data_IF_496491332437
#
_entry.id   IF_496491332437
#
_cell.length_a   1.000
_cell.length_b   1.000
_cell.length_c   1.000
_cell.angle_alpha   90.00
_cell.angle_beta   90.00
_cell.angle_gamma   90.00
#
_symmetry.space_group_name_H-M   'P 1'
#
loop_
_entity.id
_entity.type
_entity.pdbx_description
1 polymer ?
#
# COMPACT_ATOMS: atom_id res chain seq x y z
N UNK A 1 -14.60 -12.07 21.60
CA UNK A 1 -13.64 -10.57 21.62
C UNK A 1 -14.77 -9.74 21.86
N UNK A 2 -13.94 -8.79 22.68
CA UNK A 2 -14.92 -7.78 23.65
C UNK A 2 -13.38 -6.41 23.14
N UNK A 3 -13.71 -5.73 22.31
CA UNK A 3 -13.19 -4.45 21.75
C UNK A 3 -14.42 -3.09 21.82
N UNK A 4 -13.87 -2.22 22.42
CA UNK A 4 -14.21 -1.37 22.36
C UNK A 4 -14.09 -0.22 21.02
N UNK A 5 -15.34 -0.10 20.15
CA UNK A 5 -14.71 1.01 18.74
C UNK A 5 -14.48 2.54 19.35
N UNK A 6 -14.40 2.86 20.39
CA UNK A 6 -14.25 4.21 20.71
C UNK A 6 -12.16 4.14 21.39
N UNK A 7 -11.92 5.62 20.70
CA UNK A 7 -10.93 5.68 21.37
C UNK A 7 -10.40 5.90 22.60
N UNK A 8 -9.45 6.49 23.29
CA UNK A 8 -9.14 6.60 24.25
C UNK A 8 -8.96 7.79 25.05
N UNK A 9 -9.00 8.85 26.15
CA UNK A 9 -9.21 9.76 26.30
C UNK A 9 -7.85 10.50 25.77
N UNK A 10 -6.61 9.37 25.81
CA UNK A 10 -5.05 9.75 25.68
C UNK A 10 -4.93 9.83 24.00
N UNK A 11 -5.91 8.92 22.84
CA UNK A 11 -5.84 9.26 21.69
C UNK A 11 -6.80 10.28 20.91
N UNK A 12 -7.72 10.89 21.83
CA UNK A 12 -8.68 12.04 21.31
C UNK A 12 -7.60 12.94 21.49
N UNK A 13 -6.92 13.74 22.66
CA UNK A 13 -5.92 14.57 22.56
C UNK A 13 -4.52 15.25 21.64
N UNK A 14 -4.34 13.14 21.35
CA UNK A 14 -3.28 13.69 20.43
C UNK A 14 -4.02 13.74 19.20
N UNK A 15 -4.87 13.27 19.03
CA UNK A 15 -5.67 13.79 17.75
C UNK A 15 -6.12 15.20 17.62
N UNK A 16 -6.62 15.64 18.53
CA UNK A 16 -6.20 17.25 18.45
C UNK A 16 -4.70 17.77 18.39
N UNK A 17 -4.12 17.34 18.88
CA UNK A 17 -2.39 17.92 18.47
C UNK A 17 -1.87 17.58 16.91
N UNK A 18 -2.45 16.41 16.21
CA UNK A 18 -2.69 16.47 14.95
C UNK A 18 -3.29 16.77 13.94
N UNK A 19 -4.54 17.08 13.96
CA UNK A 19 -5.37 18.23 13.64
C UNK A 19 -4.80 19.94 13.74
N UNK A 20 -4.27 19.84 14.42
CA UNK A 20 -3.48 21.73 14.76
C UNK A 20 -2.59 21.76 13.75
N UNK A 21 -1.28 20.76 14.03
CA UNK A 21 -0.01 20.64 13.51
C UNK A 21 -0.45 20.44 11.88
N UNK A 22 -1.57 19.62 11.14
CA UNK A 22 -1.97 19.63 10.23
C UNK A 22 -1.96 20.83 9.10
N UNK A 23 -3.13 21.59 10.28
CA UNK A 23 -3.36 23.24 9.51
C UNK A 23 -2.01 23.93 8.95
N UNK A 24 -1.36 23.74 10.41
CA UNK A 24 -0.25 24.55 10.17
C UNK A 24 1.40 24.32 9.26
N UNK A 25 0.54 22.84 9.22
CA UNK A 25 2.34 21.85 7.75
C UNK A 25 1.59 21.80 7.08
N UNK A 26 0.74 21.88 6.10
CA UNK A 26 0.10 21.20 4.58
C UNK A 26 0.08 22.15 4.18
N UNK A 27 0.97 21.90 2.93
CA UNK A 27 1.13 23.12 2.21
C UNK A 27 0.14 23.63 1.41
N UNK A 28 -0.02 25.04 1.21
CA UNK A 28 -1.57 25.50 0.47
C UNK A 28 -1.37 25.00 -0.95
N UNK A 29 -2.65 24.67 -1.27
CA UNK A 29 -3.01 24.71 -2.54
C UNK A 29 -2.37 22.97 -3.24
N UNK A 30 -2.81 22.23 -1.94
CA UNK A 30 -2.40 20.41 -2.44
C UNK A 30 -3.52 20.35 -3.13
N UNK A 31 -3.47 19.81 -3.97
CA UNK A 31 -4.52 19.09 -4.77
C UNK A 31 -5.09 17.52 -4.26
N UNK A 32 -6.35 17.51 -4.66
CA UNK A 32 -6.60 15.57 -4.20
C UNK A 32 -7.57 15.45 -5.54
N UNK A 33 -6.89 14.82 -6.94
CA UNK A 33 -7.27 14.78 -7.92
C UNK A 33 -8.54 12.91 -7.57
N UNK A 34 -9.22 12.86 -8.12
CA UNK A 34 -9.92 11.17 -7.84
C UNK A 34 -8.65 10.51 -8.71
N UNK A 35 -7.87 10.94 -10.08
CA UNK A 35 -6.89 9.74 -10.25
C UNK A 35 -5.53 10.69 -10.10
N UNK A 36 -4.32 10.02 -9.14
CA UNK A 36 -3.38 10.34 -8.89
C UNK A 36 -2.35 10.58 -9.35
N UNK A 37 -2.84 9.85 -10.82
CA UNK A 37 -1.62 9.79 -12.25
C UNK A 37 -2.16 11.95 -12.74
N UNK A 38 -2.88 12.10 -12.66
CA UNK A 38 -2.94 13.53 -13.15
C UNK A 38 -2.11 14.72 -12.42
N UNK A 39 -1.34 14.04 -11.09
CA UNK A 39 -0.40 15.23 -10.14
C UNK A 39 0.71 15.46 -11.25
N UNK A 40 0.99 16.88 -11.15
CA UNK A 40 1.82 17.52 -11.81
C UNK A 40 3.06 17.33 -11.07
N UNK A 41 4.46 17.42 -11.47
CA UNK A 41 6.03 17.81 -10.35
C UNK A 41 5.58 18.73 -9.40
N UNK A 42 4.78 19.66 -9.73
CA UNK A 42 4.44 20.86 -8.87
C UNK A 42 3.93 20.27 -7.09
N UNK A 43 2.69 19.60 -7.68
CA UNK A 43 1.86 19.21 -6.41
C UNK A 43 2.36 17.68 -5.90
N UNK A 44 3.10 16.82 -6.99
CA UNK A 44 4.45 16.34 -6.28
C UNK A 44 5.46 16.80 -5.39
N UNK A 45 5.95 17.62 -5.61
CA UNK A 45 6.80 18.54 -4.73
C UNK A 45 6.14 19.15 -3.45
N UNK A 46 5.08 19.59 -3.52
CA UNK A 46 4.07 19.82 -2.52
C UNK A 46 4.12 18.67 -1.14
N UNK A 47 3.74 17.21 -1.96
CA UNK A 47 3.46 16.64 -1.01
C UNK A 47 4.27 15.57 -0.45
N UNK A 48 5.88 15.77 -1.23
CA UNK A 48 7.00 15.38 -0.98
C UNK A 48 7.47 16.39 0.60
N UNK A 49 7.34 17.72 0.10
CA UNK A 49 7.91 18.65 1.28
C UNK A 49 6.80 18.10 2.84
N UNK A 50 5.30 17.68 2.73
CA UNK A 50 4.56 17.47 3.23
C UNK A 50 4.87 16.26 4.02
N UNK A 51 5.56 14.97 3.25
CA UNK A 51 6.37 14.11 4.02
C UNK A 51 7.38 14.54 4.63
N UNK A 52 8.71 15.23 3.92
CA UNK A 52 9.59 15.63 5.49
C UNK A 52 9.35 16.35 5.73
N UNK A 53 8.12 17.15 6.30
CA UNK A 53 7.89 17.92 7.64
C UNK A 53 7.25 16.76 8.64
N UNK A 54 6.52 16.04 8.08
CA UNK A 54 6.08 14.74 8.51
C UNK A 54 7.46 13.93 9.41
N UNK A 55 8.26 13.37 8.66
CA UNK A 55 9.20 12.76 8.95
C UNK A 55 10.27 13.69 10.31
N UNK A 56 10.18 14.95 9.97
CA UNK A 56 10.73 15.95 11.30
C UNK A 56 10.41 15.54 11.91
N UNK A 57 9.02 15.56 12.13
CA UNK A 57 8.25 15.60 13.57
C UNK A 57 7.82 14.06 13.79
N UNK A 58 8.72 13.30 13.33
CA UNK A 58 8.85 11.55 13.68
C UNK A 58 7.21 10.68 13.35
N UNK A 59 6.46 11.70 12.19
CA UNK A 59 4.59 11.35 12.24
C UNK A 59 4.60 10.58 10.90
N UNK A 60 5.76 10.59 9.94
CA UNK A 60 6.01 9.94 8.52
C UNK A 60 5.96 8.19 8.82
N UNK A 61 6.90 7.88 9.70
CA UNK A 61 7.00 6.91 10.44
C UNK A 61 6.78 6.20 11.79
N UNK A 62 5.69 6.22 12.28
CA UNK A 62 5.25 6.88 13.86
C UNK A 62 5.69 5.67 14.95
N UNK A 63 5.53 4.30 14.52
CA UNK A 63 6.15 3.27 14.93
C UNK A 63 7.95 2.74 14.73
N UNK A 64 8.15 3.63 13.71
CA UNK A 64 9.68 3.59 13.14
C UNK A 64 10.46 3.67 14.79
N UNK A 65 11.75 2.93 14.82
CA UNK A 65 12.88 3.32 15.83
C UNK A 65 13.67 4.87 15.73
N UNK A 66 13.50 5.86 16.86
CA UNK A 66 13.98 6.90 16.93
C UNK A 66 15.52 6.88 16.39
N UNK A 67 16.32 5.92 16.47
CA UNK A 67 17.45 5.90 16.66
C UNK A 67 17.95 6.03 14.80
N UNK A 68 16.54 5.38 14.04
CA UNK A 68 16.77 5.32 12.43
C UNK A 68 15.87 6.83 12.34
N UNK A 69 14.93 8.01 12.70
CA UNK A 69 14.54 8.77 12.34
C UNK A 69 13.13 8.76 12.51
N UNK A 70 12.69 7.88 12.68
CA UNK A 70 10.88 7.54 13.50
C UNK A 70 10.61 7.98 14.24
N UNK A 71 9.75 7.93 14.63
CA UNK A 71 8.59 8.74 15.50
C UNK A 71 9.17 7.48 16.85
N UNK A 72 9.22 6.27 17.04
CA UNK A 72 9.61 5.73 18.49
C UNK A 72 7.71 5.63 19.18
N UNK A 73 6.51 6.06 18.56
CA UNK A 73 5.15 6.40 18.84
C UNK A 73 4.47 4.90 18.90
N UNK A 74 3.61 4.61 19.87
CA UNK A 74 2.59 3.52 19.80
C UNK A 74 1.66 3.41 18.58
N UNK A 75 1.53 1.88 18.29
CA UNK A 75 0.64 1.89 17.30
C UNK A 75 -0.36 2.67 17.05
N UNK A 76 -1.29 3.40 18.21
CA UNK A 76 -2.91 3.89 18.75
C UNK A 76 -2.02 5.49 18.55
N UNK A 77 -0.52 5.96 18.16
CA UNK A 77 -0.96 7.24 18.14
C UNK A 77 -0.31 6.82 16.21
N UNK A 78 0.19 6.06 15.89
CA UNK A 78 0.24 5.70 14.40
C UNK A 78 -1.13 5.64 13.33
N UNK A 79 -2.29 5.15 14.38
CA UNK A 79 -3.46 5.17 13.79
C UNK A 79 -4.17 6.31 13.57
N UNK A 80 -4.41 7.27 14.42
CA UNK A 80 -4.54 8.50 14.72
C UNK A 80 -3.95 9.64 13.81
N UNK A 81 -1.95 9.40 13.68
CA UNK A 81 -1.89 10.39 12.37
C UNK A 81 -2.81 9.85 11.00
N UNK A 82 -2.56 8.61 10.60
CA UNK A 82 -2.69 8.02 9.31
C UNK A 82 -4.46 8.11 9.22
N UNK A 83 -5.35 8.40 10.41
CA UNK A 83 -6.74 8.65 10.22
C UNK A 83 -6.84 10.03 10.02
N UNK A 84 -6.02 10.97 10.57
CA UNK A 84 -6.08 12.33 10.61
C UNK A 84 -6.05 13.16 8.91
N UNK A 85 -4.11 12.24 8.73
CA UNK A 85 -3.96 12.45 7.08
C UNK A 85 -5.10 12.20 6.10
N UNK A 86 -5.91 10.88 6.47
CA UNK A 86 -6.91 10.57 5.22
C UNK A 86 -7.84 11.45 5.55
N UNK A 87 -8.30 11.76 6.73
CA UNK A 87 -9.67 13.32 6.81
C UNK A 87 -9.79 14.29 5.62
N UNK A 88 -7.60 14.39 6.07
CA UNK A 88 -7.82 15.84 4.89
C UNK A 88 -7.50 15.04 3.39
N UNK A 89 -8.00 14.11 3.20
CA UNK A 89 -7.94 13.55 1.87
C UNK A 89 -6.45 13.05 1.56
N UNK A 90 -5.66 13.48 2.08
CA UNK A 90 -4.44 12.81 1.96
C UNK A 90 -3.76 11.04 2.64
N UNK A 91 -2.51 10.43 1.90
CA UNK A 91 -2.17 8.99 2.47
C UNK A 91 -0.80 9.81 3.55
N UNK A 92 -0.47 8.41 4.50
CA UNK A 92 0.73 8.78 4.64
C UNK A 92 1.76 7.38 3.93
N UNK A 93 2.53 7.04 3.34
CA UNK A 93 3.49 8.71 2.95
C UNK A 93 2.32 9.21 2.14
N UNK A 94 2.79 10.87 2.28
CA UNK A 94 1.80 11.65 1.14
C UNK A 94 1.67 11.73 -0.40
N UNK A 95 3.14 10.96 -0.50
CA UNK A 95 3.56 10.71 -1.60
C UNK A 95 2.95 9.36 -2.61
N UNK A 96 2.09 8.65 -2.16
CA UNK A 96 1.46 7.91 -2.95
C UNK A 96 2.65 6.63 -3.33
N UNK A 97 3.47 6.08 -2.22
CA UNK A 97 4.01 5.18 -2.77
C UNK A 97 4.55 4.07 -1.15
N UNK A 98 3.93 2.95 -1.43
CA UNK A 98 3.88 2.08 -0.53
C UNK A 98 5.38 1.27 -0.24
N UNK A 99 7.11 2.00 -1.67
CA UNK A 99 7.97 1.03 -1.16
C UNK A 99 8.70 1.47 -0.01
N UNK A 100 8.48 2.49 0.48
CA UNK A 100 9.26 2.83 1.50
C UNK A 100 9.12 2.40 2.77
N UNK A 101 7.60 1.87 3.31
CA UNK A 101 6.95 1.45 3.97
C UNK A 101 7.72 -0.24 4.38
N UNK A 102 7.34 -0.64 2.75
CA UNK A 102 8.01 -2.45 3.22
C UNK A 102 9.22 -2.24 3.13
N UNK A 103 9.95 -1.92 1.92
CA UNK A 103 11.85 -1.57 1.57
C UNK A 103 12.30 -1.57 3.57
N UNK A 104 11.93 -0.25 3.75
CA UNK A 104 12.51 0.10 5.02
C UNK A 104 12.13 -1.00 6.47
N UNK A 105 10.96 -2.04 6.32
CA UNK A 105 10.51 -2.44 7.32
C UNK A 105 11.74 -3.72 7.05
N UNK A 106 12.32 -3.92 5.76
CA UNK A 106 12.89 -5.25 5.23
C UNK A 106 14.39 -4.97 6.26
N UNK A 107 14.82 -3.44 5.65
CA UNK A 107 16.34 -3.39 6.01
C UNK A 107 16.48 -3.14 7.30
N UNK A 108 15.32 -3.20 8.58
CA UNK A 108 15.04 -3.12 9.85
C UNK A 108 15.46 -4.34 10.20
N UNK A 109 14.92 -5.10 9.57
CA UNK A 109 14.86 -7.01 10.14
C UNK A 109 16.31 -7.40 9.76
N UNK A 110 16.73 -7.17 8.67
CA UNK A 110 17.61 -7.77 7.56
C UNK A 110 19.05 -7.27 7.57
N UNK A 111 18.77 -5.98 7.56
CA UNK A 111 20.02 -5.31 7.14
C UNK A 111 21.34 -5.28 8.09
N UNK A 112 22.51 -5.45 7.82
CA UNK A 112 23.63 -4.90 8.68
C UNK A 112 23.36 -3.69 9.42
N UNK A 113 24.38 -3.16 10.24
CA UNK A 113 24.03 -2.14 11.26
C UNK A 113 24.41 -0.51 10.26
N UNK A 114 25.52 -1.18 8.99
CA UNK A 114 25.88 -0.11 8.06
C UNK A 114 25.17 0.01 7.29
N UNK A 115 24.22 -0.93 6.91
CA UNK A 115 22.99 -0.33 5.82
C UNK A 115 21.74 0.26 6.34
N UNK A 116 21.82 -0.56 7.73
CA UNK A 116 20.14 0.74 8.44
C UNK A 116 20.96 1.96 8.71
N UNK A 117 22.30 2.37 9.21
CA UNK A 117 22.71 3.68 9.06
C UNK A 117 22.47 4.68 7.67
N UNK A 118 22.66 3.53 6.72
CA UNK A 118 22.83 4.32 5.34
C UNK A 118 21.61 4.51 5.07
N UNK A 119 20.44 3.85 4.84
CA UNK A 119 19.52 3.72 4.42
C UNK A 119 18.18 4.09 5.15
N UNK A 120 17.67 3.69 6.73
CA UNK A 120 16.48 4.07 7.00
C UNK A 120 16.60 5.76 7.33
N UNK A 121 17.53 6.37 7.83
CA UNK A 121 17.17 7.75 8.36
C UNK A 121 16.48 7.98 7.07
N UNK A 122 17.51 8.36 6.13
CA UNK A 122 16.97 9.06 4.35
C UNK A 122 15.45 8.56 4.20
N UNK A 123 14.76 7.22 4.58
CA UNK A 123 13.46 6.32 4.35
C UNK A 123 12.74 7.50 5.49
N UNK A 124 13.43 7.22 6.68
CA UNK A 124 12.41 7.58 8.01
C UNK A 124 12.03 9.26 8.09
N UNK A 125 12.86 10.05 7.49
CA UNK A 125 12.66 11.23 7.29
C UNK A 125 11.96 11.91 5.98
N UNK A 126 11.50 10.78 5.12
CA UNK A 126 10.63 11.02 3.88
C UNK A 126 11.81 12.06 2.76
N UNK A 127 13.38 12.14 2.71
CA UNK A 127 14.52 12.32 2.02
C UNK A 127 14.59 11.75 0.62
N UNK A 128 14.49 10.61 1.02
CA UNK A 128 14.49 9.82 -0.47
C UNK A 128 13.04 8.83 -0.41
N UNK A 129 12.61 7.95 -1.97
CA UNK A 129 11.58 7.70 -2.32
C UNK A 129 12.01 6.56 -2.88
N UNK A 130 11.42 5.08 -2.60
CA UNK A 130 12.15 4.05 -2.88
C UNK A 130 10.55 3.33 -3.64
N UNK A 131 10.81 2.57 -5.04
CA UNK A 131 9.97 2.09 -5.76
C UNK A 131 9.93 0.13 -5.36
N UNK A 132 8.98 -0.32 -5.31
CA UNK A 132 8.91 -2.03 -5.20
C UNK A 132 8.97 -2.58 -6.16
N UNK A 133 9.95 -3.13 -6.95
CA UNK A 133 9.93 -4.18 -7.83
C UNK A 133 9.96 -5.38 -7.82
N UNK A 134 9.13 -5.74 -7.72
CA UNK A 134 8.44 -7.68 -7.26
C UNK A 134 8.20 -8.59 -8.54
N UNK A 135 7.38 -7.90 -9.58
CA UNK A 135 6.56 -8.60 -10.37
C UNK A 135 7.66 -8.57 -11.58
N UNK A 136 7.48 -9.71 -12.52
CA UNK A 136 8.00 -10.18 -13.60
C UNK A 136 6.40 -10.67 -14.71
N UNK A 137 6.57 -10.25 -15.84
CA UNK A 137 6.10 -10.91 -16.98
C UNK A 137 5.28 -12.61 -16.41
N UNK A 138 6.23 -12.77 -16.44
CA UNK A 138 6.54 -14.34 -15.67
C UNK A 138 6.26 -15.01 -14.43
N UNK A 139 6.21 -13.71 -13.52
CA UNK A 139 5.95 -14.29 -12.39
C UNK A 139 5.49 -12.67 -11.53
N UNK A 140 4.06 -13.49 -10.94
CA UNK A 140 3.13 -12.48 -10.34
C UNK A 140 2.62 -13.37 -9.09
N UNK A 141 1.85 -13.94 -8.54
CA UNK A 141 1.78 -15.07 -8.00
C UNK A 141 2.54 -15.87 -7.60
N UNK A 142 3.09 -16.45 -8.46
CA UNK A 142 4.33 -17.04 -8.09
C UNK A 142 5.55 -16.15 -8.19
N UNK A 143 5.54 -15.23 -7.60
CA UNK A 143 6.87 -14.38 -6.84
C UNK A 143 8.52 -15.27 -6.85
N UNK A 144 8.22 -16.68 -6.23
CA UNK A 144 9.43 -17.39 -6.07
C UNK A 144 10.23 -17.72 -7.48
N UNK A 145 9.70 -17.46 -8.63
CA UNK A 145 9.89 -17.82 -9.78
C UNK A 145 10.40 -16.29 -10.85
N UNK A 146 11.18 -15.39 -9.87
CA UNK A 146 11.45 -14.63 -10.90
C UNK A 146 12.44 -15.05 -11.40
N UNK A 147 12.76 -14.24 -12.77
CA UNK A 147 13.79 -14.54 -14.07
C UNK A 147 14.66 -13.28 -13.99
N UNK A 148 14.86 -12.09 -13.47
CA UNK A 148 15.86 -11.24 -13.13
C UNK A 148 17.07 -12.12 -12.37
N UNK A 149 18.34 -12.14 -12.62
CA UNK A 149 19.43 -12.34 -12.31
C UNK A 149 20.14 -11.45 -11.91
N UNK A 150 21.48 -11.46 -10.53
CA UNK A 150 21.94 -11.06 -10.10
C UNK A 150 23.74 -11.96 -10.21
N UNK A 151 24.50 -11.59 -10.98
CA UNK A 151 25.81 -12.46 -10.56
C UNK A 151 26.95 -11.19 -9.93
N UNK A 152 27.42 -12.15 -8.97
CA UNK A 152 28.33 -11.73 -8.81
C UNK A 152 29.89 -11.61 -9.57
N UNK A 153 30.37 -10.27 -9.59
CA UNK A 153 31.47 -9.71 -10.03
C UNK A 153 32.73 -9.00 -9.21
N UNK A 154 33.33 -9.46 -8.40
CA UNK A 154 33.94 -9.25 -7.63
C UNK A 154 32.96 -8.59 -6.27
N UNK A 155 33.44 -6.90 -6.21
CA UNK A 155 32.64 -6.58 -5.21
C UNK A 155 31.06 -5.83 -5.14
N UNK A 156 30.64 -6.38 -6.67
CA UNK A 156 29.49 -6.04 -7.18
C UNK A 156 28.77 -7.14 -7.95
N UNK A 157 27.70 -7.03 -7.91
CA UNK A 157 27.01 -7.63 -8.49
C UNK A 157 26.10 -6.97 -10.36
N UNK A 158 25.99 -7.80 -11.02
CA UNK A 158 25.55 -7.59 -12.36
C UNK A 158 24.08 -7.92 -12.78
N UNK A 159 22.82 -7.06 -12.96
CA UNK A 159 21.67 -7.22 -12.19
C UNK A 159 21.29 -7.09 -14.42
N UNK A 160 20.73 -8.39 -14.70
CA UNK A 160 19.60 -8.13 -15.84
C UNK A 160 18.49 -9.07 -15.21
N UNK A 161 17.70 -7.89 -16.59
CA UNK A 161 16.03 -8.44 -16.64
C UNK A 161 15.09 -7.39 -16.99
N UNK A 162 13.80 -7.71 -16.19
CA UNK A 162 12.85 -7.03 -16.54
C UNK A 162 11.87 -6.53 -15.21
N UNK A 163 11.57 -5.86 -14.67
CA UNK A 163 10.48 -5.73 -13.74
C UNK A 163 8.79 -4.62 -14.39
N UNK A 164 7.62 -4.94 -13.85
CA UNK A 164 6.18 -4.52 -14.08
C UNK A 164 5.33 -4.09 -13.32
N UNK A 165 4.52 -3.20 -13.92
CA UNK A 165 3.99 -2.44 -12.52
C UNK A 165 4.18 -2.20 -11.67
N UNK A 166 5.33 -1.31 -11.49
CA UNK A 166 6.21 -0.80 -10.86
C UNK A 166 6.37 0.70 -10.76
N UNK A 167 5.91 1.08 -9.45
CA UNK A 167 6.31 2.93 -8.92
C UNK A 167 4.89 3.44 -9.40
N UNK A 168 5.18 4.91 -9.92
CA UNK A 168 4.36 5.71 -10.56
C UNK A 168 4.77 6.24 -11.38
N UNK A 169 4.13 7.42 -12.07
CA UNK A 169 4.81 8.54 -12.91
C UNK A 169 5.73 9.78 -12.49
N UNK A 170 6.30 9.72 -11.35
CA UNK A 170 7.41 11.06 -10.69
C UNK A 170 8.41 10.21 -10.11
N UNK A 171 9.22 9.05 -11.03
CA UNK A 171 10.42 8.15 -10.46
C UNK A 171 10.55 8.23 -9.29
N UNK A 172 11.70 7.57 -8.70
CA UNK A 172 12.12 7.31 -6.97
C UNK A 172 13.90 7.35 -7.06
N UNK A 173 14.29 7.38 -5.64
CA UNK A 173 15.85 7.73 -5.64
C UNK A 173 16.44 5.98 -5.50
N UNK A 174 15.84 5.24 -4.75
CA UNK A 174 15.84 3.63 -5.06
C UNK A 174 15.03 2.78 -5.11
N UNK A 175 15.57 1.69 -5.72
CA UNK A 175 14.37 0.63 -6.29
C UNK A 175 14.81 -0.51 -5.84
N UNK A 176 14.16 -1.20 -4.98
CA UNK A 176 14.28 -2.63 -4.05
C UNK A 176 13.29 -3.77 -4.73
N UNK A 177 14.22 -4.96 -5.05
CA UNK A 177 14.11 -5.88 -5.83
C UNK A 177 13.99 -6.98 -5.33
N UNK A 178 13.51 -8.50 -5.96
CA UNK A 178 13.94 -9.91 -6.13
C UNK A 178 14.68 -10.50 -6.92
N UNK A 179 16.27 -10.58 -7.31
CA UNK A 179 16.52 -11.22 -8.50
C UNK A 179 17.08 -13.03 -8.13
N UNK A 180 17.36 -13.24 -9.36
CA UNK A 180 17.89 -14.80 -8.74
C UNK A 180 19.35 -14.62 -8.63
N UNK A 181 20.07 -15.34 -7.89
CA UNK A 181 21.26 -15.32 -7.77
C UNK A 181 22.28 -16.17 -7.55
N UNK A 182 21.55 -17.47 -7.98
CA UNK A 182 21.88 -18.56 -7.86
C UNK A 182 21.09 -19.78 -8.98
N UNK A 183 21.10 -19.81 -10.22
CA UNK A 183 20.03 -20.78 -11.13
C UNK A 183 20.01 -22.33 -10.78
N UNK A 184 21.36 -22.95 -9.60
CA UNK A 184 21.29 -24.31 -9.23
C UNK A 184 20.65 -24.59 -8.08
N UNK A 185 20.78 -23.40 -7.36
CA UNK A 185 19.68 -24.02 -5.87
C UNK A 185 18.32 -23.80 -5.73
N UNK A 186 18.20 -24.48 -4.47
CA UNK A 186 16.42 -25.04 -4.41
C UNK A 186 15.95 -23.76 -4.44
N UNK A 187 14.57 -23.76 -5.05
CA UNK A 187 13.37 -22.57 -4.67
C UNK A 187 13.35 -22.47 -3.24
N UNK A 188 13.55 -20.78 -3.23
CA UNK A 188 13.63 -20.02 -1.91
C UNK A 188 15.01 -19.53 -1.57
N UNK A 189 15.87 -20.52 -1.86
CA UNK A 189 17.68 -20.50 -1.40
C UNK A 189 18.06 -20.13 -2.35
N UNK A 190 17.67 -19.39 -3.50
CA UNK A 190 18.30 -18.78 -4.63
C UNK A 190 17.73 -17.49 -4.95
N UNK A 191 17.56 -16.49 -4.23
CA UNK A 191 17.15 -15.11 -4.12
C UNK A 191 18.04 -14.20 -3.31
N UNK A 192 18.35 -13.46 -4.21
CA UNK A 192 18.86 -12.25 -3.44
C UNK A 192 17.99 -10.85 -3.43
N UNK A 193 17.94 -10.04 -2.31
CA UNK A 193 16.94 -9.19 -2.56
C UNK A 193 18.23 -7.82 -2.41
N UNK A 194 17.96 -6.53 -3.34
CA UNK A 194 18.69 -5.46 -3.12
C UNK A 194 17.70 -4.36 -3.17
N UNK A 195 18.99 -3.07 -2.79
CA UNK A 195 18.75 -1.71 -2.61
C UNK A 195 19.50 -1.01 -3.83
N UNK A 196 18.95 -1.01 -4.76
CA UNK A 196 19.36 -0.13 -6.31
C UNK A 196 18.96 1.35 -6.27
N UNK A 197 20.13 1.98 -6.41
CA UNK A 197 20.02 3.39 -6.88
C UNK A 197 19.30 3.37 -8.03
N UNK A 198 18.20 4.31 -8.18
CA UNK A 198 17.51 4.15 -9.54
C UNK A 198 18.05 4.95 -10.83
N UNK A 199 19.38 5.33 -10.76
CA UNK A 199 20.06 6.47 -11.45
C UNK A 199 21.10 5.53 -11.88
N UNK A 200 21.57 4.50 -11.77
CA UNK A 200 22.38 3.95 -12.21
C UNK A 200 22.39 3.21 -13.89
N UNK A 201 23.17 3.60 -14.55
CA UNK A 201 23.68 3.41 -15.98
C UNK A 201 23.09 1.71 -16.26
N UNK A 202 22.08 1.62 -16.99
CA UNK A 202 21.37 0.19 -17.66
C UNK A 202 20.11 -0.09 -16.96
N UNK A 203 19.95 1.06 -16.47
CA UNK A 203 17.76 1.18 -16.05
C UNK A 203 17.00 1.90 -16.79
N UNK A 204 16.53 1.02 -17.16
CA UNK A 204 15.19 2.11 -18.34
C UNK A 204 14.26 2.14 -17.52
N UNK A 205 13.72 3.22 -17.74
CA UNK A 205 12.04 3.41 -17.26
C UNK A 205 11.19 3.33 -18.22
N UNK A 206 10.01 2.50 -18.22
CA UNK A 206 9.18 2.79 -19.19
C UNK A 206 7.48 2.94 -18.90
N UNK A 207 7.27 3.85 -19.00
CA UNK A 207 5.67 4.30 -18.78
C UNK A 207 4.73 3.09 -19.00
N UNK A 208 3.88 3.01 -18.20
CA UNK A 208 2.72 1.86 -19.01
C UNK A 208 1.51 2.80 -18.80
N UNK A 209 0.40 2.81 -19.67
CA UNK A 209 -0.94 3.31 -19.27
C UNK A 209 -1.91 2.16 -18.34
N UNK A 210 -2.34 2.53 -17.78
CA UNK A 210 -3.12 1.23 -17.28
C UNK A 210 -4.55 2.16 -17.31
N UNK A 211 -5.94 0.69 -16.72
CA UNK A 211 -6.92 1.57 -17.13
C UNK A 211 -7.35 2.12 -15.20
N UNK A 212 -6.26 1.74 -14.31
CA UNK A 212 -6.47 1.43 -12.34
C UNK A 212 -6.34 3.21 -12.29
N UNK A 213 -7.18 3.73 -12.37
CA UNK A 213 -7.41 5.15 -11.21
C UNK A 213 -6.29 4.97 -9.98
N UNK A 214 -5.34 5.87 -9.99
CA UNK A 214 -4.69 6.06 -8.64
C UNK A 214 -5.46 7.03 -7.89
N UNK A 215 -5.30 6.66 -6.68
CA UNK A 215 -6.17 7.16 -5.15
C UNK A 215 -6.68 6.27 -3.81
N UNK A 216 -7.42 6.94 -3.75
CA UNK A 216 -7.44 6.21 -2.03
C UNK A 216 -7.61 4.94 -1.92
N UNK A 217 -7.70 3.91 -2.55
CA UNK A 217 -7.42 2.08 -2.50
C UNK A 217 -6.31 2.19 -2.30
N UNK A 218 -4.81 2.50 -1.78
CA UNK A 218 -3.79 2.71 -1.50
C UNK A 218 -3.03 1.99 -3.43
N UNK A 219 -3.41 1.91 -4.09
CA UNK A 219 -3.05 0.78 -5.15
C UNK A 219 -2.35 2.11 -6.26
N UNK A 220 -1.94 3.19 -5.72
CA UNK A 220 -0.75 4.11 -6.37
C UNK A 220 -1.32 4.90 -7.71
N UNK A 221 -1.04 5.59 -8.36
CA UNK A 221 -1.17 6.16 -9.25
C UNK A 221 -1.38 5.07 -10.30
N UNK A 222 -2.14 5.68 -11.62
CA UNK A 222 -2.82 4.85 -12.95
C UNK A 222 -1.85 4.56 -13.43
N UNK A 223 -0.32 5.58 -13.75
CA UNK A 223 0.61 5.08 -14.13
C UNK A 223 1.51 4.39 -13.69
N UNK A 224 1.91 3.14 -14.07
CA UNK A 224 2.65 2.21 -13.64
C UNK A 224 4.12 2.58 -14.53
N UNK A 225 5.13 1.34 -14.51
CA UNK A 225 5.92 1.83 -15.18
C UNK A 225 6.61 -0.03 -15.35
N UNK A 226 7.11 -0.12 -16.81
CA UNK A 226 8.08 -1.66 -16.87
C UNK A 226 9.51 -1.03 -16.74
N UNK A 227 10.19 -1.62 -16.22
CA UNK A 227 11.80 -1.20 -15.47
C UNK A 227 12.75 -2.25 -15.95
N UNK A 228 13.37 -1.85 -16.98
CA UNK A 228 14.45 -2.69 -17.36
C UNK A 228 16.01 -2.84 -16.66
N UNK A 229 16.61 -3.39 -16.66
CA UNK A 229 17.87 -3.85 -16.08
C UNK A 229 19.03 -4.41 -17.69
N UNK A 230 20.04 -3.83 -17.92
CA UNK A 230 21.40 -4.22 -18.92
C UNK A 230 22.15 -4.25 -18.29
N UNK A 231 22.37 -5.06 -17.63
CA UNK A 231 24.36 -5.37 -17.34
C UNK A 231 24.18 -4.07 -15.92
N UNK A 232 23.21 -3.64 -15.29
CA UNK A 232 23.11 -3.02 -13.94
C UNK A 232 24.51 -3.33 -13.11
N UNK A 233 24.92 -2.34 -12.90
CA UNK A 233 26.16 -2.74 -11.46
C UNK A 233 25.79 -1.69 -10.26
N UNK A 234 25.64 -2.97 -9.57
CA UNK A 234 25.23 -2.72 -7.87
C UNK A 234 25.84 -3.04 -7.23
N UNK A 235 26.56 -2.14 -6.24
CA UNK A 235 27.72 -2.63 -4.71
C UNK A 235 27.28 -3.75 -4.01
N UNK A 236 28.16 -4.64 -3.67
CA UNK A 236 27.74 -5.77 -2.92
C UNK A 236 26.96 -5.22 -1.66
N UNK A 237 27.34 -4.27 -1.37
CA UNK A 237 26.50 -3.55 0.07
C UNK A 237 25.27 -3.41 0.17
N UNK A 238 24.38 -3.46 -0.94
CA UNK A 238 23.32 -2.82 -1.55
C UNK A 238 22.46 -4.53 -1.71
N UNK A 239 23.25 -5.58 -1.39
CA UNK A 239 22.51 -7.14 -0.80
C UNK A 239 22.12 -6.81 0.58
N UNK A 240 20.58 -7.06 0.91
CA UNK A 240 20.36 -6.88 2.47
C UNK A 240 19.95 -8.68 2.47
N UNK A 241 20.71 -8.89 3.58
CA UNK A 241 20.10 -10.49 3.96
C UNK A 241 21.49 -11.28 3.98
N UNK A 242 21.83 -10.83 2.78
CA UNK A 242 22.74 -11.98 2.11
C UNK A 242 22.75 -12.95 1.22
N UNK A 243 23.11 -13.35 0.30
CA UNK A 243 23.51 -14.31 -0.75
C UNK A 243 22.24 -15.35 -0.57
N UNK A 244 21.70 -15.62 -1.54
CA UNK A 244 20.29 -16.28 -1.38
C UNK A 244 19.55 -16.22 -0.45
N UNK A 245 19.37 -15.50 0.43
CA UNK A 245 18.29 -14.95 1.36
C UNK A 245 17.20 -14.37 1.41
N UNK A 246 17.20 -13.91 -0.20
CA UNK A 246 16.41 -12.74 -0.23
C UNK A 246 14.66 -13.51 -0.21
N UNK A 247 14.58 -14.44 -0.22
CA UNK A 247 13.07 -15.12 0.26
C UNK A 247 12.69 -14.61 1.58
N UNK A 248 13.88 -14.77 2.43
CA UNK A 248 13.53 -14.12 4.04
C UNK A 248 13.34 -12.99 4.48
N UNK A 249 13.85 -12.30 3.61
CA UNK A 249 13.59 -10.69 3.22
C UNK A 249 12.03 -10.35 2.73
N UNK A 250 12.29 -11.17 1.58
CA UNK A 250 10.87 -10.85 0.68
C UNK A 250 9.70 -11.17 1.88
N UNK A 251 10.21 -12.17 2.39
CA UNK A 251 8.79 -12.57 3.58
C UNK A 251 8.18 -11.41 4.63
N UNK A 252 9.20 -10.77 4.89
CA UNK A 252 8.50 -9.96 6.03
C UNK A 252 8.00 -8.81 5.33
N UNK A 253 8.21 -8.14 3.93
CA UNK A 253 7.54 -7.39 3.65
C UNK A 253 6.04 -7.74 2.95
N UNK A 254 6.15 -8.58 2.86
CA UNK A 254 4.73 -9.54 2.12
C UNK A 254 3.77 -10.17 3.56
N UNK A 255 4.67 -10.30 4.39
CA UNK A 255 3.85 -10.08 5.63
C UNK A 255 3.06 -9.07 6.05
N UNK A 256 3.64 -7.89 6.15
CA UNK A 256 3.52 -6.36 6.35
C UNK A 256 2.18 -6.05 5.35
N UNK A 257 2.47 -6.43 3.69
CA UNK A 257 1.49 -6.14 2.92
C UNK A 257 0.40 -6.76 2.99
N UNK A 258 0.16 -7.96 3.28
CA UNK A 258 -1.11 -8.73 3.51
C UNK A 258 -1.77 -8.74 4.64
N UNK A 259 -1.18 -8.50 6.15
CA UNK A 259 -1.39 -8.54 7.31
C UNK A 259 -1.63 -7.23 7.94
N UNK A 260 -1.12 -5.82 7.93
CA UNK A 260 -1.51 -4.92 8.58
C UNK A 260 -2.15 -3.86 7.84
N UNK A 261 -2.78 -4.20 7.19
CA UNK A 261 -4.35 -2.93 6.27
C UNK A 261 -5.30 -2.81 7.41
N UNK A 262 -5.81 -1.91 8.59
CA UNK A 262 -6.14 -1.44 9.09
C UNK A 262 -6.44 -0.15 9.33
N UNK A 263 -7.51 0.13 8.55
CA UNK A 263 -7.77 1.19 8.43
C UNK A 263 -9.53 1.01 9.26
N UNK A 264 -9.20 1.58 10.99
CA UNK A 264 -10.08 1.85 11.55
C UNK A 264 -11.44 2.40 11.05
N UNK A 265 -11.47 3.60 10.16
CA UNK A 265 -12.21 4.02 10.00
C UNK A 265 -12.93 3.79 8.99
N UNK A 266 -14.31 4.26 8.30
CA UNK A 266 -15.10 3.88 6.96
C UNK A 266 -14.40 4.03 6.12
N UNK A 267 -15.09 3.56 4.71
CA UNK A 267 -14.12 4.22 3.40
C UNK A 267 -15.07 5.55 3.01
N UNK A 268 -14.54 6.32 3.27
CA UNK A 268 -14.85 7.74 2.76
C UNK A 268 -15.76 7.77 1.47
N UNK A 269 -15.34 7.16 0.51
CA UNK A 269 -16.17 6.96 -0.82
C UNK A 269 -17.75 6.67 -0.53
N UNK A 270 -17.85 5.81 0.04
CA UNK A 270 -19.10 5.20 0.91
C UNK A 270 -19.65 6.33 1.17
N UNK A 271 -19.56 7.42 2.28
CA UNK A 271 -19.89 8.38 2.76
C UNK A 271 -19.75 9.62 1.64
N UNK A 272 -19.36 9.93 0.90
CA UNK A 272 -19.69 10.86 -0.11
C UNK A 272 -20.43 10.16 -1.33
N UNK A 273 -20.22 9.17 -1.09
CA UNK A 273 -21.63 8.65 -2.38
C UNK A 273 -23.03 9.01 -1.59
N UNK A 274 -22.70 8.40 -0.60
CA UNK A 274 -24.51 8.60 0.82
C UNK A 274 -25.12 10.17 0.13
N UNK A 275 -23.78 11.23 0.62
CA UNK A 275 -24.17 12.20 0.23
C UNK A 275 -24.73 12.84 -0.88
N UNK A 276 -24.09 12.28 -2.05
CA UNK A 276 -24.44 12.65 -3.17
C UNK A 276 -25.79 12.32 -3.67
N UNK A 277 -26.12 10.59 -2.92
CA UNK A 277 -27.63 10.24 -3.09
C UNK A 277 -28.78 11.33 -2.07
N UNK A 278 -27.85 12.17 -1.06
CA UNK A 278 -29.11 12.64 -1.07
C UNK A 278 -29.49 13.39 -0.83
N UNK A 279 -28.46 14.53 -2.00
CA UNK A 279 -28.40 15.88 -2.68
C UNK A 279 -28.70 15.74 -3.93
N UNK A 280 -28.72 14.58 -4.59
CA UNK A 280 -28.57 14.03 -6.44
C UNK A 280 -30.55 14.11 -6.38
N UNK A 281 -31.00 14.76 -7.31
CA UNK A 281 -32.64 14.70 -7.37
C UNK A 281 -32.85 13.84 -8.92
N UNK A 282 -33.63 12.46 -8.49
CA UNK A 282 -34.07 12.05 -9.65
C UNK A 282 -36.01 11.81 -9.81
N UNK A 283 -36.64 12.63 -10.74
CA UNK A 283 -38.02 12.14 -10.86
C UNK A 283 -38.55 13.53 -9.80
N UNK A 284 -38.03 14.43 -9.39
CA UNK A 284 -38.45 15.57 -8.45
C UNK A 284 -38.44 14.98 -6.69
N UNK A 285 -37.50 13.72 -6.57
CA UNK A 285 -37.01 13.73 -5.00
C UNK A 285 -35.43 13.11 -4.70
N UNK A 286 -34.71 13.09 -4.06
CA UNK A 286 -33.41 12.18 -3.72
C UNK A 286 -33.45 11.26 -3.99
N UNK A 287 -31.91 11.20 -4.57
CA UNK A 287 -31.53 9.19 -4.95
C UNK A 287 -31.60 8.61 -3.65
N UNK A 288 -31.61 9.03 -2.73
CA UNK A 288 -32.12 8.27 -0.84
C UNK A 288 -33.41 7.77 -0.76
N UNK A 289 -34.52 8.52 -1.42
CA UNK A 289 -35.79 8.58 -1.28
C UNK A 289 -36.12 7.40 -1.76
N UNK A 290 -35.57 6.73 -3.33
CA UNK A 290 -36.29 5.37 -4.12
C UNK A 290 -35.89 4.43 -3.37
N UNK A 291 -36.79 3.80 -3.22
CA UNK A 291 -36.90 2.16 -2.34
C UNK A 291 -35.34 1.56 -2.50
N UNK A 292 -35.88 1.22 -4.30
CA UNK A 292 -34.67 0.07 -4.83
C UNK A 292 -33.10 1.21 -4.84
N UNK A 293 -33.08 1.76 -4.91
CA UNK A 293 -32.02 3.09 -3.96
C UNK A 293 -31.55 2.79 -3.35
N UNK A 294 -32.23 2.69 -1.53
CA UNK A 294 -31.81 2.69 -0.48
C UNK A 294 -31.69 1.46 -0.57
N UNK A 295 -32.53 0.36 -0.68
CA UNK A 295 -31.66 -1.30 -0.32
C UNK A 295 -30.53 -1.33 -1.21
N UNK A 296 -29.84 -0.99 -1.93
CA UNK A 296 -28.53 -0.41 -2.28
C UNK A 296 -28.05 -0.54 -1.32
N UNK A 297 -28.07 1.24 -1.06
CA UNK A 297 -27.49 1.52 0.18
C UNK A 297 -27.30 1.07 1.18
N UNK A 298 -28.01 0.33 1.60
CA UNK A 298 -28.25 -0.44 2.90
C UNK A 298 -26.90 -1.58 2.84
N UNK A 299 -26.77 -2.12 1.76
CA UNK A 299 -25.48 -3.30 1.23
C UNK A 299 -24.16 -2.59 1.30
N UNK A 300 -24.30 -1.65 0.34
CA UNK A 300 -23.17 -1.02 0.49
C UNK A 300 -22.47 -0.52 1.80
N UNK A 301 -23.66 0.00 2.50
CA UNK A 301 -23.01 0.53 4.15
C UNK A 301 -22.98 -0.56 4.51
N UNK A 302 -23.77 -1.91 4.98
CA UNK A 302 -22.82 -3.22 5.49
C UNK A 302 -21.83 -3.42 4.77
N UNK A 303 -21.44 -3.61 3.28
CA UNK A 303 -20.21 -3.98 3.01
C UNK A 303 -19.11 -3.31 3.56
N UNK A 304 -19.56 -1.90 3.89
CA UNK A 304 -18.76 -1.00 4.14
C UNK A 304 -17.59 -1.21 5.88
N UNK A 305 -19.24 -1.58 6.35
CA UNK A 305 -18.71 -1.64 7.80
C UNK A 305 -18.09 -3.07 8.33
N UNK A 306 -18.55 -3.91 7.55
CA UNK A 306 -17.84 -5.28 7.46
C UNK A 306 -16.83 -5.37 7.43
N UNK A 307 -15.98 -4.83 6.96
CA UNK A 307 -14.39 -4.00 6.20
C UNK A 307 -14.11 -3.30 7.05
N UNK A 308 -14.87 -2.41 7.64
CA UNK A 308 -13.99 -1.47 9.09
C UNK A 308 -13.92 -2.41 10.18
N UNK A 309 -15.13 -3.45 10.45
CA UNK A 309 -14.96 -4.37 11.78
C UNK A 309 -13.49 -5.49 11.28
N UNK A 310 -13.10 -5.82 10.13
CA UNK A 310 -11.81 -6.68 10.09
C UNK A 310 -10.89 -5.99 10.23
N UNK A 311 -10.62 -4.97 9.85
CA UNK A 311 -9.73 -3.66 10.06
C UNK A 311 -9.39 -3.44 12.19
N UNK A 312 -10.20 -3.07 12.25
CA UNK A 312 -10.96 -3.03 14.17
C UNK A 312 -10.19 -4.28 14.43
N UNK A 313 -10.31 -5.37 14.21
CA UNK A 313 -10.25 -6.75 14.86
C UNK A 313 -8.58 -6.96 14.78
N UNK A 314 -8.03 -6.62 13.61
CA UNK A 314 -6.66 -6.44 13.69
C UNK A 314 -5.73 -5.74 14.05
N UNK A 315 -6.15 -4.51 14.18
CA UNK A 315 -5.77 -3.14 15.05
C UNK A 315 -5.39 -4.02 16.40
N UNK A 316 -6.95 -4.02 17.18
CA UNK A 316 -6.95 -4.54 18.45
C UNK A 316 -5.93 -6.04 18.44
N UNK A 317 -5.84 -6.87 18.04
CA UNK A 317 -5.07 -8.14 17.76
C UNK A 317 -3.80 -8.03 18.18
N UNK A 318 -3.32 -6.43 17.16
CA UNK A 318 -1.32 -6.28 16.88
C UNK A 318 -1.69 -5.05 18.24
N UNK A 319 -2.37 -4.47 18.58
CA UNK A 319 -2.78 -3.54 20.27
C UNK A 319 -2.43 -4.69 21.83
N UNK A 320 -2.71 -5.36 21.04
CA UNK A 320 -3.05 -6.99 22.52
C UNK A 320 -1.59 -7.64 21.91
N UNK A 321 -1.22 -7.69 21.20
CA UNK A 321 0.37 -8.46 20.71
C UNK A 321 -0.57 -10.27 20.49
N UNK A 322 -1.33 -10.26 19.89
CA UNK A 322 -2.40 -11.39 19.74
C UNK A 322 -2.05 -11.52 18.53
N UNK A 323 -1.08 -13.08 18.07
CA UNK A 323 -1.10 -13.43 16.55
C UNK A 323 -1.99 -13.43 15.77
N UNK A 324 -1.18 -12.61 14.55
CA UNK A 324 -2.44 -12.87 13.39
C UNK A 324 -1.93 -13.61 12.44
N UNK A 325 -2.68 -14.57 12.21
CA UNK A 325 -2.60 -15.75 11.28
C UNK A 325 -3.18 -15.49 9.82
N UNK A 326 -4.57 -16.08 9.75
CA UNK A 326 -5.38 -16.10 8.33
C UNK A 326 -6.36 -14.67 8.90
N UNK A 327 -6.30 -14.06 9.92
CA UNK A 327 -7.32 -12.72 9.76
C UNK A 327 -6.68 -11.69 8.83
N UNK A 328 -5.38 -11.17 8.57
CA UNK A 328 -4.44 -10.38 7.68
C UNK A 328 -5.29 -10.79 6.56
N UNK A 329 -4.84 -11.96 5.81
CA UNK A 329 -5.62 -12.52 4.04
C UNK A 329 -7.47 -12.35 4.63
N UNK A 330 -8.23 -12.76 5.40
CA UNK A 330 -9.02 -12.50 5.34
C UNK A 330 -9.66 -11.19 5.31
N UNK A 331 -9.52 -9.93 6.02
CA UNK A 331 -9.67 -8.91 5.54
C UNK A 331 -9.23 -8.05 4.35
N UNK A 332 -8.06 -8.69 3.76
CA UNK A 332 -7.36 -8.08 2.53
C UNK A 332 -8.70 -8.92 1.56
N UNK A 333 -8.86 -10.08 1.95
CA UNK A 333 -9.65 -10.53 0.98
C UNK A 333 -10.86 -10.02 0.77
N UNK A 334 -11.55 -9.94 1.86
CA UNK A 334 -13.25 -9.05 1.85
C UNK A 334 -12.77 -7.79 1.51
N UNK A 335 -11.76 -7.03 1.81
CA UNK A 335 -12.19 -5.78 1.23
C UNK A 335 -11.89 -5.23 -0.32
N UNK A 336 -11.26 -6.44 -1.22
CA UNK A 336 -11.11 -6.81 -2.66
C UNK A 336 -12.56 -7.03 -3.00
N UNK A 337 -13.08 -7.95 -2.34
CA UNK A 337 -14.89 -8.68 -2.69
C UNK A 337 -15.84 -7.53 -2.63
N UNK A 338 -15.76 -6.90 -1.75
CA UNK A 338 -16.63 -5.87 -0.97
C UNK A 338 -16.56 -4.72 -1.98
N UNK A 339 -15.47 -4.01 -2.49
CA UNK A 339 -15.40 -2.87 -3.44
C UNK A 339 -16.22 -3.70 -4.59
N UNK A 340 -15.56 -4.96 -5.08
CA UNK A 340 -16.39 -5.30 -6.40
C UNK A 340 -17.93 -5.35 -6.21
N UNK A 341 -18.27 -5.44 -4.98
CA UNK A 341 -19.89 -5.50 -5.04
C UNK A 341 -20.16 -4.51 -4.85
N UNK A 342 -19.51 -3.45 -4.05
CA UNK A 342 -20.11 -1.60 -3.88
C UNK A 342 -20.11 -1.61 -5.32
N UNK A 343 -18.96 -1.75 -6.14
CA UNK A 343 -18.81 -1.00 -7.63
C UNK A 343 -20.08 -1.29 -8.30
N UNK A 344 -20.53 -2.66 -8.47
CA UNK A 344 -21.69 -2.82 -9.43
C UNK A 344 -22.91 -2.11 -8.65
N UNK A 345 -22.95 -2.26 -6.82
CA UNK A 345 -24.18 -1.52 -6.40
C UNK A 345 -24.33 -0.12 -7.26
N UNK A 346 -23.60 0.43 -7.21
CA UNK A 346 -22.98 2.06 -7.68
C UNK A 346 -23.51 2.09 -9.09
N UNK A 347 -23.19 1.38 -9.89
CA UNK A 347 -23.14 1.15 -11.29
C UNK A 347 -24.87 1.15 -11.55
N UNK A 348 -25.21 0.22 -10.89
CA UNK A 348 -26.84 -0.29 -10.71
C UNK A 348 -27.59 0.57 -10.77
N UNK A 349 -27.10 1.52 -9.53
CA UNK A 349 -27.94 3.03 -8.80
C UNK A 349 -27.48 4.38 -10.36
N UNK A 350 -26.58 4.35 -10.33
CA UNK A 350 -26.31 5.85 -11.50
C UNK A 350 -25.84 5.19 -13.03
N UNK A 351 -25.72 4.15 -13.43
CA UNK A 351 -25.52 3.89 -14.40
C UNK A 351 -24.49 4.59 -15.68
N UNK A 352 -24.21 4.95 -16.70
CA UNK A 352 -23.80 5.85 -17.08
C UNK A 352 -23.03 6.77 -16.64
N UNK A 353 -23.83 7.51 -15.46
CA UNK A 353 -22.87 8.57 -14.92
C UNK A 353 -22.06 8.01 -14.31
N UNK A 354 -22.06 6.58 -13.40
CA UNK A 354 -20.57 6.21 -12.83
C UNK A 354 -19.59 5.64 -13.82
N UNK A 355 -19.51 5.87 -15.10
CA UNK A 355 -18.43 5.47 -16.11
C UNK A 355 -17.95 7.13 -16.77
N UNK A 356 -18.08 8.18 -16.24
CA UNK A 356 -17.62 9.07 -16.49
C UNK A 356 -16.98 10.43 -15.69
N UNK A 357 -16.00 10.70 -16.20
CA UNK A 357 -15.73 11.93 -15.04
C UNK A 357 -15.59 13.44 -15.80
N UNK A 358 -17.01 13.73 -16.45
CA UNK A 358 -16.93 14.71 -17.18
C UNK A 358 -18.34 15.37 -16.25
N UNK A 359 -17.92 16.56 -15.85
CA UNK A 359 -18.54 17.80 -14.77
C UNK A 359 -19.83 18.19 -15.04
N UNK A 360 -20.47 17.63 -16.16
CA UNK A 360 -21.83 17.90 -16.13
C UNK A 360 -22.74 16.35 -16.12
N UNK A 361 -21.78 15.25 -16.50
CA UNK A 361 -22.66 13.97 -16.38
C UNK A 361 -22.01 12.56 -15.44
N UNK A 362 -21.13 13.04 -15.04
CA UNK A 362 -20.41 11.96 -14.08
C UNK A 362 -20.55 12.96 -12.71
N UNK A 363 -20.51 11.13 -11.79
CA UNK A 363 -21.01 11.39 -10.15
C UNK A 363 -19.87 12.15 -9.21
N UNK A 364 -20.10 13.09 -8.29
CA UNK A 364 -18.96 13.53 -7.05
C UNK A 364 -18.08 13.47 -8.17
N UNK A 365 -18.01 14.64 -8.78
CA UNK A 365 -16.55 15.04 -9.57
C UNK A 365 -15.43 14.17 -9.84
N UNK A 366 -16.01 13.10 -10.44
CA UNK A 366 -15.10 11.88 -10.86
C UNK A 366 -14.98 11.08 -10.02
N UNK A 367 -14.98 11.03 -9.02
CA UNK A 367 -14.44 9.99 -7.76
C UNK A 367 -15.47 8.72 -7.66
N UNK A 368 -16.88 8.43 -8.09
CA UNK A 368 -17.07 7.38 -8.91
C UNK A 368 -16.43 6.51 -9.67
N UNK A 369 -16.19 7.66 -10.62
CA UNK A 369 -15.04 7.10 -12.11
C UNK A 369 -13.75 6.11 -11.52
N UNK A 370 -13.44 6.74 -11.18
CA UNK A 370 -11.75 6.47 -10.55
C UNK A 370 -12.01 5.14 -9.79
N UNK A 371 -13.48 5.28 -8.97
CA UNK A 371 -13.83 4.02 -7.84
C UNK A 371 -14.37 2.84 -9.21
N UNK A 372 -14.92 3.10 -10.14
CA UNK A 372 -15.13 2.49 -10.83
C UNK A 372 -13.90 1.26 -11.29
N UNK A 373 -13.05 1.80 -11.77
CA UNK A 373 -11.64 1.66 -12.76
C UNK A 373 -10.54 0.97 -11.54
N UNK A 374 -10.66 1.54 -10.21
CA UNK A 374 -9.67 0.81 -8.92
C UNK A 374 -10.48 -0.32 -8.59
N UNK A 375 -11.59 -0.43 -8.59
CA UNK A 375 -12.00 -2.03 -8.06
C UNK A 375 -11.81 -3.12 -8.87
N UNK A 376 -12.27 -2.93 -10.11
CA UNK A 376 -11.68 -4.11 -11.18
C UNK A 376 -10.61 -4.59 -11.19
N UNK A 377 -9.32 -3.57 -10.90
CA UNK A 377 -8.36 -3.62 -10.89
C UNK A 377 -7.53 -3.83 -9.41
N UNK A 378 -8.50 -3.98 -7.92
CA UNK A 378 -8.01 -4.42 -6.89
C UNK A 378 -7.78 -5.17 -6.26
N UNK A 379 -8.58 -6.37 -7.15
CA UNK A 379 -8.52 -8.13 -6.56
C UNK A 379 -7.13 -8.46 -7.03
N UNK A 380 -5.93 -7.81 -7.68
CA UNK A 380 -4.61 -8.11 -8.00
C UNK A 380 -3.69 -7.81 -7.39
N UNK A 381 -3.56 -6.96 -6.74
CA UNK A 381 -2.26 -6.26 -5.92
C UNK A 381 -2.03 -6.62 -4.82
N UNK A 382 -0.76 -6.58 -4.43
CA UNK A 382 -1.05 -7.31 -3.08
C UNK A 382 -1.57 -8.79 -2.08
N UNK A 383 -0.87 -9.95 -3.81
CA UNK A 383 -1.58 -10.60 -3.88
C UNK A 383 -3.16 -10.96 -4.05
N UNK A 384 -3.19 -12.12 -5.00
CA UNK A 384 -4.49 -11.76 -5.50
C UNK A 384 -5.74 -12.40 -4.69
N UNK A 385 -6.84 -12.31 -5.31
CA UNK A 385 -7.95 -12.78 -3.87
C UNK A 385 -8.19 -14.27 -3.58
N UNK A 386 -7.43 -14.91 -4.84
CA UNK A 386 -7.00 -16.15 -4.79
C UNK A 386 -6.23 -16.90 -4.13
N UNK A 387 -4.87 -15.99 -4.26
CA UNK A 387 -3.77 -16.11 -3.40
C UNK A 387 -4.13 -16.02 -1.58
N UNK A 388 -4.90 -14.61 -1.21
CA UNK A 388 -5.66 -14.78 0.24
C UNK A 388 -6.21 -15.88 0.47
N UNK A 389 -6.64 -16.53 -0.28
CA UNK A 389 -7.56 -18.06 -0.09
C UNK A 389 -6.66 -18.81 0.15
N UNK A 390 -5.96 -18.76 -0.40
CA UNK A 390 -4.74 -20.01 -0.79
C UNK A 390 -3.85 -19.62 1.10
N UNK A 391 -3.82 -18.37 1.38
CA UNK A 391 -3.21 -18.32 2.52
C UNK A 391 -4.28 -18.51 3.93
N UNK A 392 -4.88 -18.41 3.57
CA UNK A 392 -6.05 -18.49 4.91
C UNK A 392 -5.99 -20.25 5.17
N UNK A 393 -6.29 -21.03 3.97
CA UNK A 393 -6.16 -22.24 3.91
C UNK A 393 -5.43 -22.77 4.27
N UNK A 394 -4.13 -22.51 4.27
CA UNK A 394 -2.91 -23.08 4.32
C UNK A 394 -2.45 -22.65 6.45
N UNK A 395 -3.10 -21.51 6.45
CA UNK A 395 -3.15 -21.10 8.34
C UNK A 395 -3.99 -21.74 8.85
N UNK A 396 -5.04 -22.03 8.53
CA UNK A 396 -6.20 -22.82 9.28
C UNK A 396 -5.93 -24.21 9.21
N UNK A 397 -4.95 -25.06 8.64
CA UNK A 397 -4.46 -26.40 8.06
C UNK A 397 -4.82 -27.20 6.98
N UNK A 398 -5.64 -26.26 6.20
CA UNK A 398 -6.04 -26.71 5.27
C UNK A 398 -5.02 -26.86 4.18
N UNK A 399 -4.79 -27.82 3.05
CA UNK A 399 -4.02 -28.12 2.09
C UNK A 399 -2.55 -28.36 2.82
N UNK A 400 -1.23 -28.53 1.55
CA UNK A 400 0.29 -29.18 2.35
C UNK A 400 -0.24 -29.22 4.08
N UNK A 401 0.57 -30.56 4.22
CA UNK A 401 1.13 -30.70 5.66
C UNK A 401 1.59 -29.43 6.19
N UNK A 402 1.29 -28.59 7.12
CA UNK A 402 2.11 -27.91 7.75
C UNK A 402 3.17 -28.30 8.53
N UNK A 403 4.47 -28.47 7.63
CA UNK A 403 5.97 -28.98 8.25
C UNK A 403 6.05 -28.31 9.63
N UNK A 404 5.76 -28.82 10.70
CA UNK A 404 5.56 -27.53 11.93
C UNK A 404 7.44 -26.81 11.29
N UNK A 405 7.23 -25.85 11.50
CA UNK A 405 8.49 -25.25 12.19
C UNK A 405 8.76 -25.37 13.48
N UNK A 406 9.87 -25.82 13.20
CA UNK A 406 10.66 -26.89 14.37
C UNK A 406 11.49 -25.10 14.97
N UNK A 407 11.13 -25.24 16.23
CA UNK A 407 11.52 -24.08 17.15
C UNK A 407 12.20 -22.78 16.80
N UNK A 408 11.64 -21.76 16.55
CA UNK A 408 12.11 -20.46 16.46
C UNK A 408 10.97 -19.54 16.37
N UNK A 409 10.66 -18.93 17.51
CA UNK A 409 10.35 -17.90 18.26
C UNK A 409 10.40 -18.07 19.61
N UNK A 410 11.42 -18.41 20.35
CA UNK A 410 11.14 -18.06 22.06
C UNK A 410 11.64 -16.79 22.10
#
# INVERSE_FOLDING_TARGET
>A
MDFEPSYTKEQEEFRAEVQEWLVQNVPEGIEHPPDSSHLNEEQYQKRRELGRRLGAKGWLWATAPKEYGGGGLSLDHSVVIEEEIDRIGLTNPPYYDSGDRLGGASILVWGTDEQKQEFLPRIFRGEVRTWQLLTEPEAGSDLANVKSTAERDGDDYIINGQKIYVGSSLGCDYMWTLTCTDNEAPRHENLGWFMIPANLPGITVQPMDLLIAGGESGAGSGVKNTVYFDDVRVPAFNLVGGENEGWKVASTHLELEHGTGGRIGRNKLVDNFFDYCRNTQRHGQPLSKDPDVRDRLIDIYIEAEVSRLFGLRNYWMRHSKTNITYEGPQASYYRKMSGLRMSRAILDILGPAALTHDPQWGAADGHIEAHQRSAIVAVHPGGTADIQKVIMARRIGIGREVREKAGALA
#
